data_IF_161913620229
#
_entry.id   IF_161913620229
#
_cell.length_a   1.000
_cell.length_b   1.000
_cell.length_c   1.000
_cell.angle_alpha   90.00
_cell.angle_beta   90.00
_cell.angle_gamma   90.00
#
_symmetry.space_group_name_H-M   'P 1'
#
loop_
_entity.id
_entity.type
_entity.pdbx_description
1 polymer ?
#
# COMPACT_ATOMS: atom_id res chain seq x y z
N UNK A 1 16.49 -29.24 23.12
CA UNK A 1 17.41 -30.10 23.14
C UNK A 1 18.08 -30.26 21.41
N UNK A 2 18.96 -30.29 20.32
CA UNK A 2 18.87 -30.62 19.25
C UNK A 2 20.21 -32.09 19.35
N UNK A 3 19.70 -32.75 18.04
CA UNK A 3 20.81 -33.64 17.57
C UNK A 3 21.86 -33.35 16.06
N UNK A 4 22.85 -33.01 16.09
CA UNK A 4 23.02 -33.00 14.88
C UNK A 4 23.48 -34.04 13.73
N UNK A 5 24.14 -33.80 12.38
CA UNK A 5 24.09 -35.40 11.55
C UNK A 5 25.54 -35.96 11.61
N UNK A 6 26.39 -35.16 12.58
CA UNK A 6 27.57 -36.00 12.98
C UNK A 6 27.55 -37.64 14.20
N UNK A 7 25.90 -37.09 14.88
CA UNK A 7 25.54 -38.22 15.45
C UNK A 7 25.06 -39.28 14.77
N UNK A 8 24.37 -38.60 13.82
CA UNK A 8 23.65 -39.61 12.81
C UNK A 8 25.01 -40.66 12.07
N UNK A 9 26.05 -39.77 12.03
CA UNK A 9 27.04 -40.20 11.36
C UNK A 9 27.62 -41.30 12.13
N UNK A 10 27.86 -41.08 13.81
CA UNK A 10 28.50 -41.96 14.46
C UNK A 10 27.53 -43.13 14.47
N UNK A 11 26.35 -43.04 14.69
CA UNK A 11 25.43 -43.89 14.22
C UNK A 11 25.79 -45.16 13.63
N UNK A 12 25.95 -44.42 12.08
CA UNK A 12 25.99 -45.18 11.00
C UNK A 12 27.17 -45.97 10.69
N UNK A 13 28.34 -45.23 11.49
CA UNK A 13 29.70 -45.89 11.45
C UNK A 13 29.45 -46.81 12.52
N UNK A 14 29.08 -47.22 14.35
CA UNK A 14 28.68 -47.98 14.98
C UNK A 14 27.61 -49.28 14.34
N UNK A 15 27.49 -48.85 13.80
CA UNK A 15 25.92 -49.93 12.70
C UNK A 15 27.28 -51.05 11.47
N UNK A 16 27.68 -49.90 10.94
CA UNK A 16 28.92 -51.15 10.37
C UNK A 16 29.75 -51.71 10.89
N UNK A 17 30.20 -51.09 12.20
CA UNK A 17 30.87 -52.29 13.09
C UNK A 17 30.52 -53.04 13.89
N UNK A 18 28.60 -53.22 13.97
CA UNK A 18 28.40 -54.40 14.38
C UNK A 18 27.84 -55.66 13.31
N UNK A 19 27.89 -55.20 12.66
CA UNK A 19 27.62 -56.11 10.77
C UNK A 19 28.68 -56.91 10.90
N UNK A 20 30.09 -56.56 11.28
CA UNK A 20 31.50 -57.40 11.03
C UNK A 20 31.24 -58.08 12.29
N UNK A 21 30.97 -57.97 13.12
CA UNK A 21 31.44 -58.38 14.82
C UNK A 21 31.24 -59.65 14.99
N UNK A 22 31.66 -60.30 15.65
CA UNK A 22 31.70 -61.98 16.33
C UNK A 22 30.73 -61.39 17.24
N UNK A 23 30.26 -60.71 18.25
CA UNK A 23 29.33 -60.46 19.19
C UNK A 23 28.53 -59.33 19.37
N UNK A 24 27.43 -59.62 17.75
CA UNK A 24 26.81 -57.88 17.78
C UNK A 24 25.80 -57.64 18.75
N UNK A 25 25.01 -58.30 19.32
CA UNK A 25 24.15 -57.63 20.44
C UNK A 25 25.01 -57.33 21.33
N UNK A 26 26.43 -57.36 21.96
CA UNK A 26 27.38 -57.17 22.96
C UNK A 26 27.65 -55.81 22.39
N UNK A 27 28.53 -55.72 21.58
CA UNK A 27 28.86 -54.62 20.93
C UNK A 27 27.80 -53.25 20.27
N UNK A 28 26.17 -53.71 20.20
CA UNK A 28 25.10 -52.68 19.51
C UNK A 28 24.85 -52.12 21.14
N UNK A 29 24.57 -52.72 22.41
CA UNK A 29 24.32 -51.90 23.74
C UNK A 29 25.78 -51.18 24.09
N UNK A 30 27.11 -51.89 23.91
CA UNK A 30 28.44 -51.09 24.12
C UNK A 30 28.16 -49.95 23.48
N UNK A 31 27.96 -49.50 21.95
CA UNK A 31 28.01 -48.57 21.53
C UNK A 31 27.05 -47.62 21.58
N UNK A 32 26.00 -48.06 22.09
CA UNK A 32 24.39 -47.72 22.05
C UNK A 32 24.80 -46.36 23.13
N UNK A 33 25.49 -47.09 24.52
CA UNK A 33 25.61 -46.30 25.67
C UNK A 33 26.69 -45.76 25.26
N UNK A 34 27.64 -45.63 24.87
CA UNK A 34 28.83 -44.82 24.94
C UNK A 34 28.50 -43.72 23.98
N UNK A 35 27.88 -43.79 22.73
CA UNK A 35 27.47 -42.93 21.72
C UNK A 35 26.24 -41.89 22.78
N UNK A 36 25.08 -42.76 23.62
CA UNK A 36 24.40 -41.51 24.69
C UNK A 36 25.06 -40.83 25.61
N UNK A 37 26.26 -41.85 26.10
CA UNK A 37 26.96 -40.85 27.79
C UNK A 37 27.74 -39.59 26.16
N UNK A 38 28.37 -39.51 25.58
CA UNK A 38 28.82 -38.95 24.55
C UNK A 38 27.67 -37.58 24.52
N UNK A 39 26.37 -37.85 24.02
CA UNK A 39 25.49 -36.71 23.89
C UNK A 39 25.58 -35.85 24.76
N UNK A 40 24.93 -36.65 25.76
CA UNK A 40 24.75 -36.16 27.20
C UNK A 40 25.82 -35.25 27.65
N UNK A 41 27.07 -35.66 26.99
CA UNK A 41 28.47 -34.56 27.56
C UNK A 41 28.37 -33.52 26.86
N UNK A 42 28.02 -34.19 25.84
CA UNK A 42 27.77 -32.88 24.41
C UNK A 42 26.81 -31.14 24.81
N UNK A 43 25.83 -32.03 25.24
CA UNK A 43 24.91 -31.51 25.79
C UNK A 43 25.06 -30.34 26.96
N UNK A 44 25.87 -31.12 27.97
CA UNK A 44 25.99 -30.58 29.32
C UNK A 44 27.04 -29.53 29.03
N UNK A 45 28.09 -29.86 27.98
CA UNK A 45 29.02 -28.89 27.67
C UNK A 45 28.66 -27.73 26.94
N UNK A 46 27.53 -27.68 25.86
CA UNK A 46 26.74 -26.67 25.07
C UNK A 46 26.33 -25.59 25.94
N UNK A 47 27.01 -24.29 25.49
CA UNK A 47 26.58 -22.86 25.90
C UNK A 47 24.94 -22.97 25.93
N UNK A 48 24.34 -22.55 26.97
CA UNK A 48 22.66 -22.30 27.23
C UNK A 48 22.76 -20.99 26.72
N UNK A 49 21.36 -20.90 25.48
CA UNK A 49 20.96 -20.10 24.75
C UNK A 49 20.40 -19.35 25.35
N UNK A 50 19.57 -19.33 26.54
CA UNK A 50 19.09 -18.51 27.03
C UNK A 50 19.33 -17.43 27.39
N UNK A 51 20.45 -17.09 27.96
CA UNK A 51 22.04 -16.29 28.78
C UNK A 51 21.82 -15.18 27.79
N UNK A 52 22.24 -15.67 26.39
CA UNK A 52 22.07 -14.56 24.81
C UNK A 52 21.54 -13.11 25.56
N UNK A 53 22.28 -12.18 25.11
CA UNK A 53 20.89 -10.86 25.13
C UNK A 53 21.01 -10.49 23.64
N UNK A 54 20.03 -9.83 23.05
CA UNK A 54 19.83 -9.69 22.01
C UNK A 54 19.84 -7.67 21.96
N UNK A 55 20.17 -6.83 20.93
CA UNK A 55 19.77 -5.79 20.93
C UNK A 55 19.23 -5.55 19.20
N UNK A 56 17.97 -5.18 18.47
CA UNK A 56 17.96 -5.07 17.75
C UNK A 56 17.68 -3.36 16.83
N UNK A 57 18.75 -3.06 16.17
CA UNK A 57 18.48 -1.75 14.69
C UNK A 57 18.38 -1.65 13.88
N UNK A 58 18.17 -0.52 13.25
CA UNK A 58 17.98 -0.81 11.92
C UNK A 58 17.08 0.66 11.52
N UNK A 59 16.51 0.76 10.11
CA UNK A 59 15.11 1.67 9.79
C UNK A 59 13.97 1.02 10.16
N UNK A 60 12.89 1.98 11.02
CA UNK A 60 11.64 1.77 11.03
C UNK A 60 10.42 1.96 10.39
N UNK A 61 11.24 2.47 9.23
CA UNK A 61 10.82 2.34 7.77
C UNK A 61 10.78 2.60 6.83
N UNK A 62 10.56 1.51 5.33
CA UNK A 62 10.99 2.04 3.74
C UNK A 62 10.05 1.82 2.98
N UNK A 63 10.00 1.92 1.83
CA UNK A 63 9.20 2.06 0.99
C UNK A 63 8.93 0.63 0.27
N UNK A 64 7.82 0.25 -0.20
CA UNK A 64 7.52 -0.82 -1.32
C UNK A 64 8.62 -1.15 -2.13
N UNK A 65 9.61 -1.81 -2.72
CA UNK A 65 10.54 -2.13 -3.64
C UNK A 65 11.74 -1.19 -3.40
N UNK A 66 12.37 -1.06 -1.78
CA UNK A 66 13.44 -0.69 -1.17
C UNK A 66 14.11 -2.00 -0.23
N UNK A 67 15.30 -2.16 -0.16
CA UNK A 67 15.66 -3.07 0.69
C UNK A 67 15.96 -2.10 2.05
N UNK A 68 15.94 -3.09 3.17
CA UNK A 68 16.25 -2.20 4.73
C UNK A 68 17.14 -3.70 5.13
N UNK A 69 18.23 -2.99 5.99
CA UNK A 69 19.43 -3.83 6.61
C UNK A 69 19.06 -3.99 8.11
N UNK A 70 18.45 -4.91 8.59
CA UNK A 70 17.88 -5.24 9.84
C UNK A 70 19.74 -5.91 11.03
N UNK A 71 20.06 -4.98 12.05
CA UNK A 71 21.38 -5.44 12.73
C UNK A 71 20.41 -6.25 13.85
N UNK A 72 21.19 -7.69 14.12
CA UNK A 72 20.83 -7.84 15.43
C UNK A 72 22.24 -7.96 16.12
N UNK A 73 22.48 -7.32 17.28
CA UNK A 73 23.64 -7.47 17.88
C UNK A 73 23.34 -8.43 19.05
N UNK A 74 24.68 -9.20 18.96
CA UNK A 74 24.32 -10.22 20.31
C UNK A 74 25.47 -10.47 21.21
N UNK A 75 24.94 -10.51 22.40
CA UNK A 75 26.44 -10.65 23.41
C UNK A 75 25.99 -12.02 24.27
N UNK A 76 27.09 -12.30 24.67
CA UNK A 76 27.52 -13.76 25.32
C UNK A 76 28.33 -13.63 26.60
N UNK A 77 27.16 -13.53 27.62
CA UNK A 77 27.74 -13.25 28.99
C UNK A 77 28.48 -14.64 29.50
N UNK A 78 28.52 -15.80 28.94
CA UNK A 78 28.88 -17.03 29.49
C UNK A 78 29.66 -17.78 28.82
N UNK A 79 29.71 -18.96 28.84
CA UNK A 79 30.93 -19.74 27.95
C UNK A 79 30.60 -19.72 26.80
N UNK A 80 31.64 -20.03 25.58
CA UNK A 80 31.81 -19.96 24.42
C UNK A 80 30.60 -20.93 23.71
N UNK A 81 30.15 -19.66 22.82
CA UNK A 81 29.15 -19.96 21.94
C UNK A 81 29.32 -20.55 20.79
N UNK A 82 28.90 -21.83 19.97
CA UNK A 82 29.19 -22.31 18.77
C UNK A 82 27.71 -22.92 18.15
N UNK A 83 27.43 -22.83 16.68
CA UNK A 83 26.56 -22.91 16.31
C UNK A 83 25.25 -21.82 15.37
N UNK A 84 24.31 -21.33 15.57
CA UNK A 84 23.23 -21.02 14.35
C UNK A 84 22.22 -20.07 15.22
N UNK A 85 22.03 -18.85 14.96
CA UNK A 85 21.04 -17.89 15.01
C UNK A 85 20.26 -17.75 13.50
N UNK A 86 19.09 -17.86 14.15
CA UNK A 86 17.89 -17.52 12.73
C UNK A 86 17.01 -16.41 13.19
N UNK A 87 17.25 -15.20 12.62
CA UNK A 87 16.21 -13.86 12.85
C UNK A 87 14.92 -14.81 12.12
N UNK A 88 13.53 -15.06 12.38
CA UNK A 88 12.50 -15.26 11.77
C UNK A 88 11.78 -14.13 11.71
N UNK A 89 11.70 -14.07 10.16
CA UNK A 89 10.64 -13.03 9.35
C UNK A 89 9.61 -13.62 8.56
N UNK A 90 8.72 -12.49 7.99
CA UNK A 90 7.37 -13.70 7.52
C UNK A 90 8.58 -13.89 6.39
N UNK A 91 7.65 -14.75 5.80
CA UNK A 91 8.26 -15.26 4.26
C UNK A 91 8.36 -13.69 3.19
N UNK A 92 6.97 -13.18 3.04
CA UNK A 92 6.85 -11.67 2.16
C UNK A 92 8.06 -11.03 2.40
N UNK A 93 8.78 -11.11 3.35
CA UNK A 93 10.04 -9.73 3.68
C UNK A 93 11.28 -10.91 2.97
N UNK A 94 11.38 -11.93 2.55
CA UNK A 94 12.74 -12.29 1.91
C UNK A 94 14.01 -11.97 2.45
N UNK A 95 13.99 -12.53 3.66
CA UNK A 95 15.39 -11.78 4.94
C UNK A 95 16.01 -13.17 4.30
N UNK A 96 17.28 -12.23 3.81
CA UNK A 96 18.62 -12.90 3.53
C UNK A 96 19.75 -12.60 4.06
N UNK A 97 20.71 -13.17 5.13
CA UNK A 97 20.21 -14.97 5.19
C UNK A 97 19.62 -15.16 5.82
N UNK A 98 18.99 -15.97 5.88
CA UNK A 98 17.97 -16.81 7.16
C UNK A 98 18.60 -17.38 7.88
N UNK A 99 19.79 -17.59 8.13
CA UNK A 99 20.94 -18.00 9.89
C UNK A 99 22.26 -17.96 9.26
N UNK A 100 22.69 -17.05 10.52
CA UNK A 100 23.93 -17.27 10.48
C UNK A 100 24.67 -17.72 11.10
N UNK A 101 25.68 -17.75 10.96
CA UNK A 101 26.63 -18.43 12.05
C UNK A 101 27.28 -17.80 13.52
N UNK A 102 27.85 -18.61 14.57
CA UNK A 102 27.87 -17.78 15.68
C UNK A 102 29.07 -18.77 16.36
N UNK A 103 30.27 -18.04 16.59
CA UNK A 103 31.34 -18.62 17.45
C UNK A 103 31.75 -17.15 18.04
N UNK A 104 31.03 -17.15 19.23
CA UNK A 104 31.26 -16.28 20.51
C UNK A 104 32.51 -16.75 21.29
N UNK A 105 33.30 -16.00 22.02
CA UNK A 105 33.76 -16.36 23.23
C UNK A 105 33.18 -15.84 24.37
N UNK A 106 33.04 -15.86 25.66
CA UNK A 106 33.02 -15.26 26.82
C UNK A 106 32.96 -14.22 26.81
N UNK A 107 31.90 -13.15 26.54
CA UNK A 107 32.12 -11.69 27.18
C UNK A 107 31.87 -10.96 25.51
N UNK A 108 32.07 -12.06 24.61
CA UNK A 108 32.18 -11.29 22.93
C UNK A 108 30.70 -10.94 22.82
N UNK A 109 31.29 -9.56 22.18
CA UNK A 109 29.92 -9.11 21.41
C UNK A 109 30.26 -9.29 19.67
N UNK A 110 28.78 -9.39 18.53
CA UNK A 110 28.83 -9.68 17.71
C UNK A 110 27.35 -8.93 17.30
N UNK A 111 27.58 -8.58 15.35
CA UNK A 111 26.40 -8.31 14.80
C UNK A 111 26.43 -9.00 13.72
N UNK A 112 25.17 -9.24 13.88
CA UNK A 112 24.66 -10.09 12.22
C UNK A 112 23.96 -8.41 11.55
N UNK A 113 24.23 -9.11 10.08
CA UNK A 113 23.17 -8.05 9.52
C UNK A 113 21.58 -9.04 8.59
N UNK A 114 20.81 -8.60 8.57
CA UNK A 114 19.74 -9.72 7.73
C UNK A 114 19.02 -8.44 6.82
N UNK A 115 19.20 -8.41 5.56
CA UNK A 115 18.68 -7.60 4.39
C UNK A 115 17.09 -8.35 4.26
N UNK A 116 16.59 -7.53 4.03
CA UNK A 116 15.01 -7.76 4.09
C UNK A 116 14.18 -6.91 2.54
N UNK A 117 13.87 -7.90 1.69
CA UNK A 117 13.20 -7.15 0.25
C UNK A 117 11.39 -7.54 0.61
N UNK A 118 10.29 -6.46 1.26
CA UNK A 118 9.55 -6.68 1.39
C UNK A 118 8.95 -6.86 -0.20
N UNK A 119 7.72 -8.02 0.06
CA UNK A 119 6.88 -7.98 -1.46
C UNK A 119 5.53 -7.33 -1.11
N UNK A 120 5.41 -6.88 0.43
CA UNK A 120 3.81 -6.71 0.74
C UNK A 120 4.13 -4.92 1.46
N UNK A 121 3.08 -4.15 1.38
CA UNK A 121 3.12 -3.01 1.98
C UNK A 121 2.50 -3.42 3.52
N UNK A 122 2.43 -2.40 4.65
CA UNK A 122 2.18 -2.81 5.70
C UNK A 122 3.37 -2.73 7.61
N UNK A 123 2.32 -2.94 8.45
CA UNK A 123 3.46 -3.19 9.65
C UNK A 123 4.18 -4.90 9.55
N UNK A 124 5.22 -4.78 9.34
CA UNK A 124 5.85 -6.08 9.26
C UNK A 124 6.63 -6.40 10.68
N UNK A 125 6.26 -7.13 12.33
CA UNK A 125 7.21 -7.64 12.66
C UNK A 125 7.56 -8.92 12.94
N UNK A 126 9.03 -8.86 13.20
CA UNK A 126 10.10 -10.57 13.27
C UNK A 126 8.82 -11.31 14.35
N UNK A 127 9.48 -12.63 13.58
CA UNK A 127 9.13 -13.35 15.02
C UNK A 127 9.25 -13.69 16.14
N UNK A 128 10.11 -14.86 16.00
CA UNK A 128 11.47 -15.36 17.29
C UNK A 128 12.69 -15.24 16.70
N UNK A 129 14.01 -15.14 17.47
CA UNK A 129 15.12 -15.11 17.14
C UNK A 129 15.25 -16.69 18.10
N UNK A 130 15.95 -17.55 17.19
CA UNK A 130 16.18 -18.83 17.39
C UNK A 130 17.56 -18.99 17.39
N UNK A 131 18.21 -19.15 18.74
CA UNK A 131 19.55 -19.84 18.54
C UNK A 131 19.82 -21.27 19.22
N UNK A 132 20.71 -22.28 18.06
CA UNK A 132 20.81 -23.20 18.30
C UNK A 132 22.67 -23.23 18.55
N UNK A 133 22.59 -23.87 19.64
CA UNK A 133 24.06 -23.65 20.05
C UNK A 133 24.74 -25.34 20.44
N UNK A 134 25.65 -26.08 19.99
CA UNK A 134 26.33 -27.48 19.68
C UNK A 134 27.36 -26.96 20.66
N UNK A 135 27.57 -28.47 21.22
CA UNK A 135 28.85 -28.49 22.17
C UNK A 135 29.96 -28.93 21.47
N UNK A 136 31.06 -29.21 22.00
CA UNK A 136 32.41 -29.47 21.63
C UNK A 136 32.86 -30.69 20.48
N UNK A 137 31.83 -31.22 20.68
CA UNK A 137 32.66 -32.79 19.98
C UNK A 137 31.07 -32.86 18.71
N UNK A 138 30.09 -31.95 18.99
CA UNK A 138 29.23 -31.33 17.58
C UNK A 138 28.22 -32.61 17.28
N UNK A 139 28.29 -33.48 18.43
CA UNK A 139 27.15 -34.28 17.97
C UNK A 139 25.89 -34.29 18.89
N UNK A 140 25.78 -33.24 19.41
CA UNK A 140 24.46 -32.71 19.53
C UNK A 140 24.36 -30.83 20.53
N UNK A 141 22.99 -30.86 20.80
CA UNK A 141 23.26 -29.20 21.19
C UNK A 141 21.62 -28.81 22.38
N UNK A 142 21.48 -27.49 22.42
CA UNK A 142 20.79 -27.01 23.30
C UNK A 142 20.28 -26.11 21.96
N UNK A 143 19.10 -25.79 22.25
CA UNK A 143 17.81 -24.81 21.36
C UNK A 143 17.61 -23.71 22.46
N UNK A 144 17.46 -22.50 22.03
CA UNK A 144 16.57 -21.20 22.83
C UNK A 144 15.83 -20.43 21.52
N UNK A 145 14.91 -19.84 22.14
CA UNK A 145 14.13 -18.67 21.73
C UNK A 145 13.87 -17.51 22.34
N UNK A 146 14.31 -16.34 21.56
CA UNK A 146 14.34 -14.97 21.98
C UNK A 146 12.85 -14.09 20.84
N UNK A 147 12.08 -13.43 22.45
CA UNK A 147 11.51 -12.39 21.81
C UNK A 147 12.36 -10.72 21.54
N UNK A 148 12.40 -10.52 20.64
CA UNK A 148 13.39 -9.04 20.34
C UNK A 148 12.20 -8.15 19.39
N UNK A 149 11.25 -7.52 20.57
CA UNK A 149 10.65 -6.85 19.55
C UNK A 149 11.04 -5.60 18.69
N UNK A 150 10.65 -6.01 17.59
CA UNK A 150 11.19 -4.45 16.46
C UNK A 150 10.00 -4.32 15.30
N UNK A 151 9.35 -3.68 14.50
CA UNK A 151 8.33 -3.05 13.69
C UNK A 151 9.15 -2.26 12.32
N UNK A 152 9.35 -2.69 11.49
CA UNK A 152 9.10 -2.43 9.92
C UNK A 152 7.94 -1.83 9.32
N UNK A 153 7.70 -1.04 8.90
CA UNK A 153 6.57 -0.38 8.25
C UNK A 153 7.11 0.03 6.92
N UNK A 154 6.41 -0.81 6.06
CA UNK A 154 6.66 -0.63 4.52
C UNK A 154 5.68 -0.27 3.60
N UNK A 155 6.27 1.24 3.51
CA UNK A 155 5.16 2.41 3.02
C UNK A 155 4.47 2.17 1.61
N UNK A 156 3.49 2.54 0.63
CA UNK A 156 3.39 2.18 -1.04
C UNK A 156 3.90 2.66 -0.81
N UNK A 157 4.78 2.49 -2.19
CA UNK A 157 4.98 3.14 -3.11
C UNK A 157 4.84 4.48 -3.88
N UNK A 158 5.27 5.38 -4.90
CA UNK A 158 4.74 6.40 -4.88
C UNK A 158 5.53 6.28 -6.71
N UNK A 159 4.88 5.25 -7.63
CA UNK A 159 5.42 5.18 -8.90
C UNK A 159 5.26 6.50 -10.18
N UNK A 160 4.05 7.20 -9.85
CA UNK A 160 3.30 8.09 -10.45
C UNK A 160 4.12 9.46 -10.05
N UNK A 161 5.08 9.25 -9.22
CA UNK A 161 6.35 10.80 -8.63
C UNK A 161 6.86 11.37 -9.56
N UNK A 162 7.12 10.40 -10.93
CA UNK A 162 7.64 10.99 -12.57
C UNK A 162 6.79 11.88 -13.09
N UNK A 163 5.46 11.90 -12.79
CA UNK A 163 4.72 12.70 -13.18
C UNK A 163 4.43 14.05 -12.91
N UNK A 164 4.84 14.23 -11.94
CA UNK A 164 4.77 15.49 -10.71
C UNK A 164 5.17 16.34 -11.11
N UNK A 165 6.37 16.84 -11.47
CA UNK A 165 7.15 17.56 -12.21
C UNK A 165 6.42 18.44 -13.65
N UNK A 166 5.67 17.58 -14.36
CA UNK A 166 5.65 18.07 -15.62
C UNK A 166 4.17 18.59 -15.23
N UNK A 167 2.96 17.91 -14.33
CA UNK A 167 1.83 18.53 -13.93
C UNK A 167 1.55 19.62 -12.91
N UNK A 168 3.10 19.89 -12.48
CA UNK A 168 2.96 21.33 -11.54
C UNK A 168 3.64 22.55 -12.79
N UNK A 169 4.64 22.05 -14.06
CA UNK A 169 4.59 22.82 -14.75
C UNK A 169 3.14 23.39 -15.54
N UNK A 170 2.36 22.49 -15.42
CA UNK A 170 0.85 22.54 -16.25
C UNK A 170 -0.07 23.82 -15.15
N UNK A 171 0.18 23.16 -14.12
CA UNK A 171 -0.75 24.05 -12.86
C UNK A 171 -0.03 25.45 -12.98
N UNK A 172 1.24 25.97 -13.17
CA UNK A 172 1.80 26.99 -12.75
C UNK A 172 1.13 28.05 -14.14
N UNK A 173 1.40 27.15 -15.25
CA UNK A 173 0.64 27.70 -16.58
C UNK A 173 -0.84 28.20 -16.16
N UNK A 174 -1.77 26.71 -16.03
CA UNK A 174 -2.98 28.09 -15.66
C UNK A 174 -2.83 28.96 -14.38
N UNK A 175 -2.40 28.61 -13.02
CA UNK A 175 -2.32 30.01 -12.47
C UNK A 175 -1.73 31.44 -13.10
N UNK A 176 -0.88 30.97 -13.81
CA UNK A 176 -0.27 32.38 -14.94
C UNK A 176 -0.89 33.03 -16.06
N UNK A 177 -1.90 31.99 -16.71
CA UNK A 177 -2.95 32.06 -17.71
C UNK A 177 -3.70 32.65 -17.26
N UNK A 178 -4.55 32.21 -15.93
CA UNK A 178 -5.34 33.11 -15.53
C UNK A 178 -5.43 34.86 -15.12
N UNK A 179 -5.55 35.64 -16.19
CA UNK A 179 -5.12 36.50 -16.00
C UNK A 179 -6.45 37.06 -14.31
N UNK A 180 -5.15 37.93 -13.99
CA UNK A 180 -6.11 38.72 -12.42
C UNK A 180 -7.08 39.68 -12.55
N UNK A 181 -7.60 39.64 -13.78
CA UNK A 181 -8.61 40.86 -14.34
C UNK A 181 -9.68 40.06 -14.25
N UNK A 182 -10.35 38.82 -13.25
CA UNK A 182 -11.47 38.61 -13.46
C UNK A 182 -12.13 39.51 -12.25
N UNK A 183 -12.77 41.07 -12.71
CA UNK A 183 -13.02 41.82 -11.55
C UNK A 183 -14.71 41.56 -11.48
N UNK A 184 -14.99 40.83 -9.71
CA UNK A 184 -16.32 40.14 -9.74
C UNK A 184 -16.58 38.72 -9.74
N UNK A 185 -17.39 38.35 -8.74
CA UNK A 185 -18.05 37.03 -8.42
C UNK A 185 -16.77 36.02 -7.96
N UNK A 186 -16.34 36.48 -6.50
CA UNK A 186 -14.83 35.83 -5.58
C UNK A 186 -16.16 35.63 -4.36
N UNK A 187 -16.31 34.49 -3.61
CA UNK A 187 -16.79 34.11 -2.30
C UNK A 187 -15.69 34.56 -1.05
N UNK A 188 -15.06 34.47 -1.27
CA UNK A 188 -14.14 35.12 -0.06
C UNK A 188 -14.09 36.41 -0.45
N UNK A 189 -13.74 37.37 0.71
CA UNK A 189 -13.80 38.98 0.83
C UNK A 189 -12.14 39.36 0.52
N UNK A 190 -12.40 40.33 -0.26
CA UNK A 190 -11.00 40.53 0.04
C UNK A 190 -10.09 41.96 0.41
N UNK A 191 -11.24 42.63 -0.37
CA UNK A 191 -11.29 44.42 0.60
C UNK A 191 -12.08 44.93 0.17
N UNK A 192 -12.41 46.22 1.32
CA UNK A 192 -13.20 47.34 0.87
C UNK A 192 -12.90 48.22 0.31
N UNK A 193 -14.43 48.45 -0.81
CA UNK A 193 -13.45 49.94 -1.83
C UNK A 193 -15.04 51.34 -1.89
N UNK A 194 -14.64 52.01 -2.18
CA UNK A 194 -15.86 52.81 -2.15
C UNK A 194 -16.72 52.50 -3.11
N UNK A 195 -17.68 52.56 -3.18
CA UNK A 195 -18.79 52.21 -4.37
C UNK A 195 -18.70 53.20 -5.40
N UNK A 196 -18.71 52.34 -6.29
CA UNK A 196 -18.72 53.42 -7.93
C UNK A 196 -20.10 53.02 -7.93
N UNK A 197 -20.72 54.09 -9.53
CA UNK A 197 -21.73 54.22 -9.94
C UNK A 197 -21.47 52.72 -11.20
N UNK A 198 -22.24 52.04 -11.00
CA UNK A 198 -22.63 50.59 -11.74
C UNK A 198 -22.35 49.13 -10.96
N UNK A 199 -21.66 49.36 -9.50
CA UNK A 199 -21.73 48.18 -8.74
C UNK A 199 -22.97 47.74 -8.23
N UNK A 200 -22.65 46.40 -8.16
CA UNK A 200 -24.05 45.57 -8.04
C UNK A 200 -24.62 45.99 -6.32
N UNK A 201 -25.72 46.83 -6.55
CA UNK A 201 -26.17 47.20 -5.25
C UNK A 201 -25.95 46.17 -4.23
N UNK A 202 -26.01 44.57 -4.13
CA UNK A 202 -26.25 43.60 -3.36
C UNK A 202 -24.65 43.69 -2.64
N UNK A 203 -23.83 44.14 -3.50
CA UNK A 203 -22.33 44.11 -3.00
C UNK A 203 -22.03 45.28 -1.79
N UNK A 204 -23.16 46.23 -1.68
CA UNK A 204 -22.64 46.80 -0.88
C UNK A 204 -22.80 46.75 0.98
N UNK A 205 -21.68 46.58 1.98
CA UNK A 205 -21.53 46.72 3.23
C UNK A 205 -21.91 47.55 3.97
N UNK A 206 -23.46 47.55 4.22
CA UNK A 206 -24.78 48.67 5.28
C UNK A 206 -23.58 48.32 6.77
N UNK A 207 -23.18 48.08 7.26
CA UNK A 207 -22.39 47.93 8.77
C UNK A 207 -21.25 48.53 8.39
N UNK A 208 -20.41 48.45 7.32
CA UNK A 208 -19.09 48.87 7.28
C UNK A 208 -19.45 50.41 6.83
N UNK A 209 -20.36 51.08 6.10
CA UNK A 209 -20.85 52.08 5.45
C UNK A 209 -21.16 52.76 6.56
N UNK A 210 -22.25 52.28 7.33
CA UNK A 210 -22.47 52.98 8.31
C UNK A 210 -21.41 53.87 9.31
N UNK A 211 -20.35 53.61 9.43
CA UNK A 211 -19.02 53.55 10.16
C UNK A 211 -18.11 54.07 9.66
N UNK A 212 -18.59 54.44 8.43
CA UNK A 212 -17.54 55.65 7.76
C UNK A 212 -18.22 56.60 6.85
N UNK A 213 -17.59 57.53 5.84
CA UNK A 213 -18.68 58.62 5.38
C UNK A 213 -18.61 58.67 4.55
N UNK A 214 -18.36 57.33 3.08
CA UNK A 214 -18.75 57.02 2.25
C UNK A 214 -19.55 55.45 2.23
N UNK A 215 -20.10 55.59 0.81
CA UNK A 215 -20.70 54.06 0.80
C UNK A 215 -19.49 52.72 0.60
N UNK A 216 -19.53 51.53 0.65
CA UNK A 216 -18.49 51.03 0.09
C UNK A 216 -18.95 49.41 -0.07
N UNK A 217 -18.35 48.72 -1.09
CA UNK A 217 -18.96 47.78 -1.81
C UNK A 217 -17.31 46.74 -0.91
N UNK A 218 -17.72 45.26 -0.51
CA UNK A 218 -16.54 44.33 -0.52
C UNK A 218 -16.61 43.82 -1.65
N UNK A 219 -15.20 43.76 -2.23
CA UNK A 219 -14.66 43.28 -3.23
C UNK A 219 -14.60 41.58 -2.90
N UNK A 220 -14.64 40.78 -3.85
CA UNK A 220 -14.71 39.14 -3.36
C UNK A 220 -13.48 39.07 -4.73
N UNK A 221 -12.13 38.03 -3.37
CA UNK A 221 -10.83 37.04 -4.82
C UNK A 221 -12.09 35.80 -5.04
N UNK A 222 -11.70 35.14 -5.99
CA UNK A 222 -11.71 33.70 -6.32
C UNK A 222 -11.02 32.80 -5.27
N UNK A 223 -11.66 31.96 -4.40
CA UNK A 223 -11.86 31.12 -3.26
C UNK A 223 -10.51 30.41 -4.40
N UNK A 224 -9.21 30.76 -3.75
CA UNK A 224 -8.18 29.50 -4.16
C UNK A 224 -8.01 28.36 -3.26
N UNK A 225 -8.57 28.06 -2.35
CA UNK A 225 -8.72 27.11 -1.39
C UNK A 225 -9.68 25.79 -1.56
N UNK A 226 -9.90 25.12 -2.75
CA UNK A 226 -10.85 24.22 -3.14
C UNK A 226 -10.99 22.97 -2.25
N UNK A 227 -11.73 22.16 -1.97
CA UNK A 227 -11.96 21.38 -1.04
C UNK A 227 -12.13 19.89 -1.89
N UNK A 228 -11.09 19.04 -1.61
CA UNK A 228 -11.14 17.58 -2.14
C UNK A 228 -11.29 16.69 -1.18
N UNK A 229 -12.05 15.95 -1.18
CA UNK A 229 -11.87 14.76 -0.51
C UNK A 229 -11.76 13.21 -1.48
N UNK A 230 -10.08 12.92 -0.97
CA UNK A 230 -10.26 11.23 -1.86
C UNK A 230 -10.27 10.57 -1.51
N UNK A 231 -11.44 9.50 -1.50
CA UNK A 231 -11.82 8.37 -0.91
C UNK A 231 -11.47 7.07 -1.93
N UNK A 232 -10.88 6.16 -1.07
CA UNK A 232 -10.18 4.84 -1.15
C UNK A 232 -11.17 3.52 -0.95
N UNK A 233 -11.87 2.92 -1.98
CA UNK A 233 -12.38 1.97 -1.55
C UNK A 233 -11.76 0.95 -1.30
N UNK A 234 -11.67 -0.06 0.16
CA UNK A 234 -10.66 -0.96 0.26
C UNK A 234 -11.74 -2.56 0.60
N UNK A 235 -12.55 -2.25 -0.22
CA UNK A 235 -13.50 -3.75 -0.14
C UNK A 235 -12.72 -4.75 -1.03
N UNK A 236 -14.15 -5.44 -1.32
CA UNK A 236 -13.78 -6.94 -2.39
C UNK A 236 -13.41 -6.25 -3.70
N UNK A 237 -13.52 -5.36 -4.34
CA UNK A 237 -13.21 -5.24 -5.80
C UNK A 237 -12.07 -4.62 -5.88
N UNK A 238 -11.74 -3.68 -5.11
CA UNK A 238 -10.46 -3.45 -5.03
C UNK A 238 -9.38 -4.49 -4.33
N UNK A 239 -9.55 -5.94 -4.11
CA UNK A 239 -8.67 -6.95 -3.97
C UNK A 239 -7.93 -7.19 -4.81
N UNK A 240 -8.54 -7.36 -6.17
CA UNK A 240 -8.21 -7.78 -7.98
C UNK A 240 -7.18 -7.52 -7.63
N UNK A 241 -6.12 -8.46 -8.43
CA UNK A 241 -5.05 -8.45 -9.31
C UNK A 241 -4.64 -7.62 -10.25
N UNK A 242 -3.95 -6.90 -10.79
CA UNK A 242 -4.38 -6.03 -12.50
C UNK A 242 -2.78 -6.12 -12.88
N UNK A 243 -2.67 -5.97 -14.14
CA UNK A 243 -1.36 -5.32 -15.00
C UNK A 243 -0.04 -6.88 -14.36
N UNK A 244 0.85 -6.17 -14.30
CA UNK A 244 1.78 -6.57 -13.98
C UNK A 244 2.49 -6.03 -12.05
N UNK A 245 2.96 -7.02 -11.12
CA UNK A 245 4.04 -6.22 -10.01
C UNK A 245 4.76 -5.30 -10.42
N UNK A 246 4.56 -3.51 -10.37
CA UNK A 246 5.87 -3.05 -10.82
C UNK A 246 7.00 -3.48 -10.08
N UNK A 247 7.01 -3.69 -8.43
CA UNK A 247 8.22 -4.03 -8.14
C UNK A 247 8.86 -5.13 -7.55
N UNK A 248 8.28 -6.18 -7.87
CA UNK A 248 8.51 -7.63 -8.03
C UNK A 248 8.68 -8.33 -9.54
N UNK A 249 8.41 -7.47 -10.78
CA UNK A 249 7.48 -8.24 -11.61
C UNK A 249 6.92 -9.28 -12.11
N UNK A 250 6.15 -9.75 -11.12
CA UNK A 250 5.32 -10.76 -11.04
C UNK A 250 4.16 -10.58 -12.50
N UNK A 251 3.93 -11.43 -13.22
CA UNK A 251 2.85 -11.28 -13.99
C UNK A 251 1.50 -12.10 -13.50
N UNK A 252 1.22 -12.24 -11.98
CA UNK A 252 0.05 -12.39 -11.32
C UNK A 252 -0.65 -11.33 -11.31
N UNK A 253 0.02 -10.03 -10.81
CA UNK A 253 -0.49 -8.57 -11.23
C UNK A 253 -0.47 -8.30 -9.92
N UNK A 254 -1.16 -6.67 -9.42
CA UNK A 254 -0.74 -5.75 -8.39
C UNK A 254 -1.96 -5.55 -8.01
N UNK A 255 -2.63 -5.77 -6.67
CA UNK A 255 -3.82 -5.61 -5.86
C UNK A 255 -4.06 -3.80 -6.64
N UNK A 256 -5.59 -3.98 -6.99
CA UNK A 256 -6.46 -2.47 -7.67
C UNK A 256 -5.78 -1.59 -6.96
N UNK A 257 -6.04 -2.17 -5.13
CA UNK A 257 -6.01 -0.72 -4.10
C UNK A 257 -4.94 0.39 -3.97
N UNK A 258 -3.30 -0.75 -4.99
CA UNK A 258 -2.30 -0.46 -4.71
C UNK A 258 -2.02 0.47 -5.99
N UNK A 259 -2.51 0.21 -7.45
CA UNK A 259 -2.68 0.97 -8.42
C UNK A 259 -3.72 2.50 -7.48
N UNK A 260 -4.60 1.93 -6.92
CA UNK A 260 -5.52 3.59 -6.54
C UNK A 260 -5.07 4.24 -5.37
N UNK A 261 -4.30 3.48 -4.63
CA UNK A 261 -3.00 4.73 -3.25
C UNK A 261 -2.02 5.14 -4.59
N UNK A 262 -1.71 4.63 -5.52
CA UNK A 262 -0.38 5.52 -6.24
C UNK A 262 -1.33 6.63 -6.74
N UNK A 263 -1.99 6.42 -7.45
CA UNK A 263 -3.21 7.57 -8.22
C UNK A 263 -3.40 8.58 -7.18
N UNK A 264 -3.78 8.33 -5.97
CA UNK A 264 -4.58 9.09 -4.66
C UNK A 264 -3.04 9.99 -4.66
N UNK A 265 -1.87 9.36 -3.95
CA UNK A 265 -1.19 10.08 -3.69
C UNK A 265 -0.65 11.01 -5.05
N UNK A 266 -0.35 10.80 -6.07
CA UNK A 266 -0.43 11.95 -7.51
C UNK A 266 -1.24 13.01 -7.22
N UNK A 267 -2.33 12.38 -7.19
CA UNK A 267 -3.38 13.63 -6.77
C UNK A 267 -3.23 14.63 -5.37
N UNK A 268 -3.27 14.08 -4.40
CA UNK A 268 -2.47 14.29 -3.19
C UNK A 268 -1.61 15.48 -3.13
N UNK A 269 -0.60 14.82 -3.80
CA UNK A 269 0.83 15.63 -3.91
C UNK A 269 0.39 16.93 -5.01
N UNK A 270 -0.35 17.01 -6.20
CA UNK A 270 -0.73 18.08 -7.12
C UNK A 270 -1.31 18.89 -6.46
N UNK A 271 -2.19 18.61 -5.85
CA UNK A 271 -3.91 19.11 -5.41
C UNK A 271 -3.06 20.39 -4.29
N UNK A 272 -2.35 19.50 -2.94
CA UNK A 272 -1.79 20.47 -2.06
C UNK A 272 -0.95 21.24 -2.51
N UNK A 273 -0.39 21.64 -3.33
CA UNK A 273 0.79 22.18 -3.95
C UNK A 273 -0.03 23.29 -5.01
N UNK A 274 -1.25 22.80 -5.21
CA UNK A 274 -2.34 23.82 -5.93
C UNK A 274 -3.09 24.34 -4.46
N UNK A 275 -2.34 24.29 -3.88
CA UNK A 275 -2.96 24.81 -2.64
C UNK A 275 -4.63 24.51 -2.66
N UNK A 276 -5.53 23.75 -2.71
CA UNK A 276 -6.61 23.30 -2.54
C UNK A 276 -6.30 22.35 -0.70
N UNK A 277 -7.18 22.08 0.09
CA UNK A 277 -7.40 21.78 0.66
C UNK A 277 -8.22 20.07 0.88
N UNK A 278 -7.36 19.08 0.71
CA UNK A 278 -7.33 17.52 0.71
C UNK A 278 -7.33 17.12 1.85
N UNK A 279 -8.44 16.00 2.21
CA UNK A 279 -8.60 15.32 3.08
C UNK A 279 -8.85 14.01 2.41
N UNK A 280 -8.60 12.89 3.29
CA UNK A 280 -7.99 11.66 2.86
C UNK A 280 -9.26 10.55 4.13
N UNK A 281 -9.95 9.97 2.59
CA UNK A 281 -10.75 8.96 3.75
C UNK A 281 -10.57 7.32 2.89
N UNK A 282 -10.23 6.66 3.51
CA UNK A 282 -10.25 4.79 2.80
C UNK A 282 -11.12 4.15 3.90
N UNK A 283 -12.22 3.47 3.20
CA UNK A 283 -13.81 2.70 3.63
C UNK A 283 -13.85 1.89 2.51
N UNK A 284 -14.41 1.05 3.39
CA UNK A 284 -15.12 -0.54 3.13
C UNK A 284 -17.15 -0.61 3.17
N UNK A 285 -16.88 -1.39 4.85
CA UNK A 285 -18.31 -1.46 5.07
C UNK A 285 -17.59 -0.27 6.77
N UNK A 286 -16.39 -0.16 6.96
CA UNK A 286 -16.34 0.33 7.55
C UNK A 286 -14.80 1.94 7.64
N UNK A 287 -15.13 3.18 8.26
CA UNK A 287 -13.58 3.77 7.80
C UNK A 287 -12.28 3.24 8.68
N UNK A 288 -11.61 3.16 7.58
CA UNK A 288 -10.55 1.76 7.85
C UNK A 288 -9.25 2.78 8.17
N UNK A 289 -9.32 4.04 7.45
CA UNK A 289 -8.14 5.66 7.75
C UNK A 289 -8.73 6.62 7.30
N UNK A 290 -8.45 7.45 7.89
CA UNK A 290 -8.42 9.21 7.50
C UNK A 290 -7.86 10.35 7.80
N UNK A 291 -7.47 10.98 7.19
CA UNK A 291 -6.53 12.32 7.17
C UNK A 291 -7.84 13.46 7.19
N UNK A 292 -7.44 14.38 7.67
CA UNK A 292 -8.38 15.72 7.86
C UNK A 292 -7.67 17.02 8.36
N UNK A 293 -7.70 18.26 7.83
CA UNK A 293 -6.98 18.86 8.28
C UNK A 293 -5.69 19.35 8.66
N UNK A 294 -4.93 18.39 8.05
CA UNK A 294 -3.55 18.32 7.72
C UNK A 294 -3.10 19.59 6.79
N UNK A 295 -1.82 20.31 7.28
CA UNK A 295 -1.19 21.43 6.24
C UNK A 295 -1.06 20.81 5.33
N UNK A 296 -0.17 20.96 4.26
CA UNK A 296 -0.10 21.54 3.11
C UNK A 296 1.19 20.39 2.88
N UNK A 297 2.24 20.60 3.91
CA UNK A 297 3.43 20.13 3.96
C UNK A 297 3.37 18.70 4.52
N UNK A 298 2.21 18.76 5.99
CA UNK A 298 2.35 17.32 6.07
C UNK A 298 1.39 16.44 5.59
N UNK A 299 0.57 16.66 5.21
CA UNK A 299 -0.63 15.88 4.44
C UNK A 299 0.11 14.77 3.31
N UNK A 300 1.26 15.01 2.83
CA UNK A 300 1.81 13.97 1.78
C UNK A 300 1.88 12.71 2.86
N UNK A 301 3.22 13.16 3.88
CA UNK A 301 3.53 12.21 4.23
C UNK A 301 2.42 11.66 5.52
N UNK A 302 1.32 12.39 5.86
CA UNK A 302 0.20 11.43 6.77
C UNK A 302 -0.47 10.20 5.97
N UNK A 303 -1.03 10.91 4.77
CA UNK A 303 -1.50 10.00 3.42
C UNK A 303 -0.43 8.74 3.61
N UNK A 304 0.36 8.39 2.90
CA UNK A 304 1.63 7.89 3.17
C UNK A 304 1.34 6.62 4.16
N UNK A 305 1.78 7.52 5.23
CA UNK A 305 1.51 6.49 6.34
C UNK A 305 0.52 5.96 6.93
N UNK A 306 -0.81 6.73 6.55
CA UNK A 306 -2.13 6.33 7.34
C UNK A 306 -2.87 4.71 6.05
N UNK A 307 -2.25 5.05 4.53
CA UNK A 307 -2.28 4.00 3.47
C UNK A 307 -1.36 2.62 4.02
N UNK A 308 -0.25 2.79 4.68
CA UNK A 308 0.73 1.54 5.08
C UNK A 308 -0.31 0.14 5.31
N UNK A 309 -1.11 0.52 6.41
CA UNK A 309 -1.56 -0.68 7.19
C UNK A 309 -3.09 -1.05 5.85
N UNK A 310 -3.51 -0.42 5.17
CA UNK A 310 -4.51 -0.65 4.26
C UNK A 310 -4.40 -1.80 3.52
N UNK A 311 -5.16 -3.08 3.77
CA UNK A 311 -5.55 -4.18 3.10
C UNK A 311 -6.68 -4.03 1.87
N UNK A 312 -7.05 -4.97 0.94
CA UNK A 312 -8.25 -5.07 0.67
C UNK A 312 -8.84 -6.09 1.72
N UNK A 313 -10.26 -5.28 2.10
CA UNK A 313 -11.24 -6.68 2.73
C UNK A 313 -12.34 -7.43 1.28
N UNK A 314 -11.93 -8.36 1.82
CA UNK A 314 -12.71 -9.99 1.20
C UNK A 314 -14.59 -10.21 1.28
N UNK A 315 -14.62 -8.43 1.57
CA UNK A 315 -16.17 -8.37 1.64
C UNK A 315 -16.69 -7.19 1.08
N UNK A 316 -18.26 -6.96 0.55
CA UNK A 316 -18.64 -5.68 -0.47
C UNK A 316 -18.58 -4.50 0.10
N UNK A 317 -18.22 -3.33 -0.19
CA UNK A 317 -18.40 -2.30 0.16
C UNK A 317 -19.39 -1.54 0.50
N UNK A 318 -19.98 -0.87 1.51
CA UNK A 318 -20.93 -0.76 2.06
C UNK A 318 -21.41 0.76 1.49
N UNK A 319 -21.89 0.79 0.27
CA UNK A 319 -21.89 2.13 -0.04
C UNK A 319 -22.88 3.29 0.72
N UNK A 320 -24.11 2.67 1.65
CA UNK A 320 -24.84 3.73 2.15
C UNK A 320 -24.25 4.17 3.27
N UNK A 321 -23.21 3.36 4.12
CA UNK A 321 -22.42 3.89 5.07
C UNK A 321 -21.43 4.83 4.16
N UNK A 322 -20.94 4.51 3.36
CA UNK A 322 -19.59 5.53 2.55
C UNK A 322 -20.11 6.75 2.26
N UNK A 323 -21.39 7.11 1.62
CA UNK A 323 -22.40 8.05 1.43
C UNK A 323 -22.61 8.95 2.84
N UNK A 324 -22.89 8.19 3.39
CA UNK A 324 -23.51 8.64 4.85
C UNK A 324 -22.52 9.55 5.18
N UNK A 325 -20.85 8.73 5.29
CA UNK A 325 -19.73 9.16 6.06
C UNK A 325 -19.40 10.48 5.20
N UNK A 326 -19.29 10.18 4.04
CA UNK A 326 -19.07 11.56 3.04
C UNK A 326 -19.81 12.98 3.62
N UNK A 327 -20.86 12.40 3.58
CA UNK A 327 -21.91 13.70 3.66
C UNK A 327 -21.61 14.55 5.51
N UNK A 328 -21.11 13.45 6.11
CA UNK A 328 -21.32 13.92 7.39
C UNK A 328 -19.58 14.78 7.60
N UNK A 329 -18.67 14.44 7.03
CA UNK A 329 -16.76 14.85 6.36
C UNK A 329 -17.43 15.94 5.51
N UNK A 330 -17.86 16.20 4.58
CA UNK A 330 -18.02 17.14 3.73
C UNK A 330 -18.87 18.40 3.97
N UNK A 331 -19.27 19.04 5.31
CA UNK A 331 -20.34 19.87 4.83
C UNK A 331 -20.40 21.18 3.79
N UNK A 332 -19.13 21.24 3.07
CA UNK A 332 -18.60 22.52 2.06
C UNK A 332 -18.88 21.31 1.10
N UNK A 333 -19.66 22.03 -0.32
CA UNK A 333 -19.53 21.63 -1.82
C UNK A 333 -18.04 21.57 -1.87
N UNK A 334 -17.56 20.69 -2.31
CA UNK A 334 -16.18 19.95 -2.39
C UNK A 334 -16.40 18.76 -3.83
N UNK A 335 -14.69 18.33 -4.30
CA UNK A 335 -14.55 17.38 -5.16
C UNK A 335 -14.55 15.88 -4.35
N UNK A 336 -15.49 14.95 -5.01
CA UNK A 336 -15.28 13.85 -4.09
C UNK A 336 -14.31 12.83 -5.24
N UNK A 337 -13.38 12.28 -4.89
CA UNK A 337 -12.72 11.76 -5.81
C UNK A 337 -12.39 10.24 -5.36
N UNK A 338 -13.26 9.50 -5.75
CA UNK A 338 -13.83 8.14 -5.05
C UNK A 338 -12.99 7.22 -6.05
N UNK A 339 -12.07 6.30 -5.37
CA UNK A 339 -11.23 5.18 -6.51
C UNK A 339 -11.86 3.95 -5.83
N UNK A 340 -12.69 3.57 -6.88
CA UNK A 340 -13.19 1.99 -6.86
C UNK A 340 -13.45 1.42 -8.37
N UNK A 341 -13.66 0.21 -8.24
CA UNK A 341 -13.45 -0.64 -9.29
C UNK A 341 -14.76 -0.26 -10.27
N UNK A 342 -15.30 -0.35 -11.60
CA UNK A 342 -16.66 -0.27 -12.12
C UNK A 342 -16.86 -1.50 -12.80
N UNK A 343 -17.06 -2.33 -11.46
CA UNK A 343 -17.96 -3.73 -11.42
C UNK A 343 -19.44 -3.38 -11.56
N UNK A 344 -20.28 -3.45 -12.57
CA UNK A 344 -21.31 -3.10 -12.61
C UNK A 344 -22.67 -3.80 -11.68
N UNK A 345 -22.33 -5.22 -11.23
CA UNK A 345 -23.09 -5.56 -9.89
C UNK A 345 -23.25 -5.16 -8.53
N UNK A 346 -21.48 -4.21 -8.17
CA UNK A 346 -21.48 -3.63 -6.84
C UNK A 346 -22.00 -2.22 -7.18
N UNK A 347 -21.54 -1.75 -8.11
CA UNK A 347 -22.62 -0.52 -8.60
C UNK A 347 -23.91 0.10 -8.65
N UNK A 348 -24.36 -0.77 -9.49
CA UNK A 348 -25.90 -0.86 -9.89
C UNK A 348 -26.71 -1.23 -8.41
N UNK A 349 -26.26 -1.79 -7.65
CA UNK A 349 -27.06 -2.30 -6.08
C UNK A 349 -26.45 -1.65 -4.97
N UNK A 350 -25.59 -0.69 -5.03
CA UNK A 350 -24.77 -0.08 -3.87
C UNK A 350 -24.28 1.29 -4.45
N UNK A 351 -24.35 2.12 -5.37
CA UNK A 351 -23.60 3.35 -5.39
C UNK A 351 -24.76 4.30 -6.11
N UNK A 352 -24.75 3.89 -7.25
CA UNK A 352 -25.56 4.47 -8.35
C UNK A 352 -27.10 4.92 -7.51
N UNK A 353 -27.88 4.33 -7.08
CA UNK A 353 -29.06 4.82 -5.97
C UNK A 353 -29.10 6.20 -5.28
N UNK A 354 -28.13 5.79 -4.94
CA UNK A 354 -27.37 6.88 -3.69
C UNK A 354 -26.48 8.50 -4.59
N UNK A 355 -26.17 8.09 -5.73
CA UNK A 355 -25.19 9.45 -6.41
C UNK A 355 -26.18 10.54 -6.17
N UNK A 356 -27.15 10.78 -6.29
CA UNK A 356 -28.47 11.92 -5.70
C UNK A 356 -27.72 12.77 -4.81
N UNK A 357 -27.52 11.67 -3.74
CA UNK A 357 -27.51 12.46 -2.54
C UNK A 357 -25.77 13.10 -2.32
N UNK A 358 -25.05 12.31 -3.12
CA UNK A 358 -23.82 13.31 -3.37
C UNK A 358 -24.03 14.23 -4.31
N UNK A 359 -24.32 14.05 -5.29
CA UNK A 359 -23.83 14.78 -6.74
C UNK A 359 -24.67 16.33 -6.72
N UNK A 360 -25.69 16.20 -6.01
CA UNK A 360 -26.89 17.30 -5.86
C UNK A 360 -25.77 18.81 -4.38
N UNK A 361 -24.79 18.24 -4.25
CA UNK A 361 -23.99 19.47 -3.57
C UNK A 361 -22.88 19.07 -3.26
N UNK A 362 -22.05 17.83 -4.02
CA UNK A 362 -20.72 17.82 -4.54
C UNK A 362 -20.07 17.39 -6.12
N UNK A 363 -19.16 17.85 -6.30
CA UNK A 363 -18.60 17.26 -7.53
C UNK A 363 -18.29 15.39 -7.49
N UNK A 364 -18.72 14.69 -8.34
CA UNK A 364 -18.11 13.40 -8.54
C UNK A 364 -17.33 13.37 -9.08
N UNK A 365 -16.11 12.61 -8.96
CA UNK A 365 -14.93 12.43 -9.72
C UNK A 365 -14.74 10.66 -9.69
N UNK A 366 -15.42 9.80 -10.43
CA UNK A 366 -15.13 8.32 -9.75
C UNK A 366 -14.04 7.51 -10.81
N UNK A 367 -12.62 7.55 -10.12
CA UNK A 367 -11.62 6.81 -10.80
C UNK A 367 -11.19 5.41 -10.89
N UNK A 368 -10.95 4.38 -12.26
CA UNK A 368 -11.09 3.37 -11.87
C UNK A 368 -10.11 2.73 -12.93
N UNK A 369 -9.27 1.93 -11.92
CA UNK A 369 -8.42 1.02 -12.94
C UNK A 369 -9.09 0.06 -14.16
N UNK A 370 -8.59 -0.09 -15.34
CA UNK A 370 -8.82 -1.46 -15.83
C UNK A 370 -8.34 -2.30 -15.79
N UNK A 371 -8.19 -3.75 -16.59
CA UNK A 371 -7.62 -4.22 -16.67
C UNK A 371 -6.97 -4.62 -18.01
N UNK A 372 -5.91 -4.73 -18.46
CA UNK A 372 -5.05 -4.73 -19.49
C UNK A 372 -5.80 -6.50 -19.99
N UNK A 373 -5.52 -7.24 -19.23
CA UNK A 373 -5.74 -8.87 -19.95
C UNK A 373 -7.39 -9.05 -20.30
N UNK A 374 -8.30 -7.79 -19.41
CA UNK A 374 -9.55 -7.97 -20.08
C UNK A 374 -9.23 -8.02 -22.23
N UNK A 375 -8.26 -6.60 -22.17
CA UNK A 375 -8.53 -6.10 -23.40
C UNK A 375 -8.10 -7.17 -24.68
N UNK A 376 -7.07 -7.94 -23.98
CA UNK A 376 -5.75 -8.27 -24.32
C UNK A 376 -6.68 -9.73 -24.96
N UNK A 377 -7.48 -10.40 -23.84
CA UNK A 377 -8.58 -11.33 -24.86
C UNK A 377 -9.61 -10.91 -25.40
N UNK A 378 -9.99 -10.03 -26.00
CA UNK A 378 -10.91 -9.29 -26.70
C UNK A 378 -9.84 -9.47 -28.59
N UNK A 379 -10.48 -9.97 -29.32
CA UNK A 379 -10.23 -11.00 -30.28
C UNK A 379 -10.41 -9.21 -31.53
N UNK A 380 -9.33 -9.39 -32.35
CA UNK A 380 -9.67 -8.15 -33.04
C UNK A 380 -10.35 -8.11 -33.95
N UNK A 381 -11.05 -6.89 -34.41
CA UNK A 381 -11.81 -7.01 -35.67
C UNK A 381 -11.38 -8.15 -36.87
N UNK A 382 -10.47 -7.47 -37.38
CA UNK A 382 -9.96 -8.63 -38.51
C UNK A 382 -9.49 -10.07 -38.29
N UNK A 383 -10.10 -10.25 -36.76
CA UNK A 383 -10.11 -11.77 -36.42
C UNK A 383 -11.66 -12.47 -35.81
N UNK A 384 -12.22 -11.71 -36.56
CA UNK A 384 -13.52 -12.04 -36.36
C UNK A 384 -14.58 -12.77 -37.83
N UNK A 385 -13.69 -12.44 -38.55
CA UNK A 385 -14.00 -13.30 -40.69
C UNK A 385 -14.35 -14.64 -40.04
N UNK A 386 -15.37 -14.90 -40.83
CA UNK A 386 -15.83 -16.27 -40.91
C UNK A 386 -14.79 -17.61 -41.17
N UNK A 387 -13.49 -17.18 -41.78
CA UNK A 387 -12.62 -17.68 -41.82
C UNK A 387 -11.58 -17.71 -40.56
N UNK A 388 -11.98 -16.62 -40.11
CA UNK A 388 -10.39 -16.96 -38.82
C UNK A 388 -11.06 -17.51 -37.46
N UNK A 389 -12.30 -17.57 -37.07
CA UNK A 389 -13.13 -17.72 -36.52
C UNK A 389 -12.48 -19.16 -36.03
N UNK A 390 -13.08 -19.72 -37.26
CA UNK A 390 -12.67 -21.15 -37.62
C UNK A 390 -11.35 -22.24 -37.33
N UNK A 391 -10.07 -21.37 -36.58
CA UNK A 391 -9.13 -21.40 -36.22
C UNK A 391 -8.70 -21.50 -34.93
N UNK A 392 -10.02 -20.72 -34.39
CA UNK A 392 -9.81 -20.50 -32.97
C UNK A 392 -10.04 -21.77 -31.82
N UNK A 393 -9.58 -22.25 -31.06
CA UNK A 393 -10.00 -23.12 -30.28
C UNK A 393 -11.64 -22.17 -29.27
N UNK A 394 -12.19 -23.42 -28.58
CA UNK A 394 -13.52 -23.45 -27.56
C UNK A 394 -13.09 -22.16 -26.48
N UNK A 395 -12.03 -22.68 -26.17
CA UNK A 395 -11.49 -21.70 -24.69
C UNK A 395 -11.15 -20.53 -25.19
N UNK A 396 -10.72 -20.02 -26.10
CA UNK A 396 -10.39 -18.48 -26.57
C UNK A 396 -11.67 -17.94 -26.99
N UNK A 397 -12.52 -18.78 -28.13
CA UNK A 397 -14.11 -18.39 -28.32
C UNK A 397 -14.79 -17.81 -26.69
N UNK A 398 -14.54 -18.78 -25.60
CA UNK A 398 -15.23 -18.29 -24.33
C UNK A 398 -14.66 -16.94 -23.71
N UNK A 399 -13.20 -17.47 -23.83
CA UNK A 399 -12.43 -15.77 -23.00
C UNK A 399 -12.91 -14.32 -23.99
N UNK A 400 -12.75 -14.19 -25.22
CA UNK A 400 -13.27 -13.87 -25.67
C UNK A 400 -14.17 -12.88 -25.72
N UNK A 401 -15.64 -13.79 -25.43
CA UNK A 401 -16.91 -13.41 -25.31
C UNK A 401 -17.25 -12.92 -23.68
N UNK A 402 -16.51 -13.38 -23.19
CA UNK A 402 -16.55 -12.98 -21.31
C UNK A 402 -15.82 -11.54 -21.44
N UNK A 403 -14.80 -11.43 -21.99
CA UNK A 403 -14.02 -10.11 -22.41
C UNK A 403 -15.06 -9.52 -22.91
N UNK A 404 -15.67 -9.53 -23.78
CA UNK A 404 -16.73 -8.36 -24.24
C UNK A 404 -18.06 -8.28 -23.53
N UNK A 405 -17.95 -9.32 -23.14
CA UNK A 405 -19.40 -8.64 -21.82
C UNK A 405 -19.24 -7.89 -20.96
N UNK A 406 -17.36 -8.29 -20.08
CA UNK A 406 -17.06 -7.61 -18.90
C UNK A 406 -16.94 -5.93 -19.31
N UNK A 407 -16.27 -5.93 -20.98
CA UNK A 407 -16.14 -4.65 -21.41
C UNK A 407 -17.23 -3.58 -21.61
N UNK A 408 -18.38 -4.64 -22.40
CA UNK A 408 -19.47 -4.30 -22.27
C UNK A 408 -20.39 -3.74 -20.89
N UNK A 409 -20.58 -4.32 -20.14
CA UNK A 409 -20.96 -3.73 -18.75
C UNK A 409 -20.41 -2.62 -18.27
N UNK A 410 -18.72 -2.69 -18.30
CA UNK A 410 -18.24 -1.34 -18.01
C UNK A 410 -18.21 -0.30 -18.81
N UNK A 411 -18.44 -0.11 -20.12
CA UNK A 411 -19.10 1.22 -20.75
C UNK A 411 -19.96 1.28 -20.41
N UNK A 412 -21.05 0.45 -19.84
CA UNK A 412 -22.74 0.71 -19.99
C UNK A 412 -22.51 1.30 -18.36
N UNK A 413 -21.53 1.19 -17.31
CA UNK A 413 -21.49 1.54 -15.87
C UNK A 413 -21.41 3.00 -16.42
N UNK A 414 -20.10 3.41 -16.64
CA UNK A 414 -19.37 4.64 -17.19
C UNK A 414 -20.80 5.55 -17.79
N UNK A 415 -21.38 5.24 -19.03
CA UNK A 415 -22.55 6.15 -19.19
C UNK A 415 -23.65 6.19 -18.16
N UNK A 416 -23.84 5.31 -17.52
CA UNK A 416 -24.74 5.89 -16.39
C UNK A 416 -24.24 6.72 -15.78
N UNK A 417 -23.28 6.44 -14.92
CA UNK A 417 -22.66 7.71 -13.84
C UNK A 417 -22.37 8.79 -14.78
N UNK A 418 -21.83 8.40 -16.03
CA UNK A 418 -21.68 10.20 -16.28
C UNK A 418 -23.07 11.06 -17.08
N UNK A 419 -24.33 10.41 -16.72
CA UNK A 419 -25.63 10.73 -17.09
C UNK A 419 -25.93 11.61 -15.40
N UNK A 420 -25.58 10.74 -14.69
CA UNK A 420 -25.95 11.36 -13.38
C UNK A 420 -25.03 12.63 -13.06
N UNK A 421 -24.39 13.21 -14.00
CA UNK A 421 -23.20 14.23 -13.73
C UNK A 421 -21.72 13.64 -12.89
N UNK A 422 -21.69 12.72 -12.98
CA UNK A 422 -20.43 11.73 -12.73
C UNK A 422 -19.24 11.91 -13.37
N UNK A 423 -17.98 12.31 -13.04
CA UNK A 423 -17.32 12.42 -13.76
C UNK A 423 -16.08 10.67 -13.76
N UNK A 424 -15.95 10.52 -14.78
CA UNK A 424 -14.97 8.88 -15.18
C UNK A 424 -13.93 9.35 -15.23
N UNK A 425 -12.83 9.00 -14.64
CA UNK A 425 -11.40 8.60 -15.42
C UNK A 425 -11.62 6.91 -14.84
N UNK A 426 -11.47 6.45 -16.31
CA UNK A 426 -11.30 4.63 -16.44
C UNK A 426 -10.01 4.42 -17.36
N UNK A 427 -9.06 3.76 -16.89
CA UNK A 427 -7.73 3.69 -17.51
C UNK A 427 -6.86 2.64 -16.63
N UNK A 428 -5.74 2.09 -17.39
CA UNK A 428 -4.73 0.98 -17.07
C UNK A 428 -3.84 1.44 -16.25
N UNK A 429 -3.46 0.56 -15.31
CA UNK A 429 -2.36 0.24 -14.17
C UNK A 429 -1.31 1.43 -14.32
N UNK A 430 -1.00 2.11 -15.29
CA UNK A 430 -0.07 2.76 -15.50
C UNK A 430 -0.02 4.21 -15.93
N UNK A 431 -1.27 4.65 -16.07
CA UNK A 431 -2.05 5.65 -17.13
C UNK A 431 -3.32 6.32 -15.63
N UNK A 432 -3.57 5.25 -15.15
CA UNK A 432 -4.53 6.27 -13.92
C UNK A 432 -4.56 6.88 -12.83
N UNK A 433 -2.89 7.46 -12.76
CA UNK A 433 -2.60 8.14 -11.67
C UNK A 433 -2.32 9.66 -13.07
N UNK A 434 -1.48 9.21 -14.06
CA UNK A 434 -1.56 10.72 -14.76
C UNK A 434 -3.00 11.39 -15.28
N UNK A 435 -3.96 10.16 -15.55
CA UNK A 435 -5.37 10.70 -15.81
C UNK A 435 -6.11 10.87 -14.88
N UNK A 436 -6.14 11.20 -13.77
CA UNK A 436 -6.57 11.63 -12.71
C UNK A 436 -6.50 12.46 -12.58
N UNK A 437 -4.95 13.21 -12.35
CA UNK A 437 -4.34 14.49 -12.46
C UNK A 437 -4.64 15.27 -13.12
N UNK A 438 -4.65 14.85 -14.64
CA UNK A 438 -4.91 15.48 -15.66
C UNK A 438 -6.62 16.30 -15.62
N UNK A 439 -7.62 15.26 -15.17
CA UNK A 439 -8.66 15.36 -15.03
C UNK A 439 -8.63 16.48 -14.02
N UNK A 440 -8.41 16.43 -12.62
CA UNK A 440 -8.20 17.34 -11.66
C UNK A 440 -8.02 18.76 -12.11
N UNK A 441 -6.84 18.83 -13.20
CA UNK A 441 -6.31 20.19 -14.00
C UNK A 441 -7.36 20.63 -14.64
N UNK A 442 -8.16 19.66 -15.73
CA UNK A 442 -9.40 20.31 -16.24
C UNK A 442 -10.37 20.85 -15.94
N UNK A 443 -10.72 20.22 -14.34
CA UNK A 443 -11.69 20.93 -13.65
C UNK A 443 -11.61 21.84 -12.84
N UNK A 444 -10.26 22.08 -12.77
CA UNK A 444 -9.65 23.36 -11.46
C UNK A 444 -9.27 24.75 -13.15
N UNK A 445 -9.32 24.06 -14.26
CA UNK A 445 -8.85 25.50 -15.47
C UNK A 445 -10.62 25.70 -15.56
N UNK A 446 -11.36 24.43 -15.37
CA UNK A 446 -13.09 25.18 -16.12
C UNK A 446 -13.39 26.00 -14.36
N UNK A 447 -13.21 25.86 -13.32
CA UNK A 447 -13.76 26.70 -12.57
C UNK A 447 -14.85 25.81 -11.84
N UNK A 448 -14.86 24.53 -12.02
CA UNK A 448 -15.54 23.33 -11.55
C UNK A 448 -15.60 22.46 -10.07
N UNK A 449 -14.38 23.04 -9.66
CA UNK A 449 -14.03 23.07 -8.41
C UNK A 449 -15.04 22.95 -7.39
#
# INVERSE_FOLDING_TARGET
MILTGRAGLAALLGALLILVSPWPVRLFWLLLLALAVLIVIDIAAAASPRRLTFVRSGPDSIRLGESADITLQIQNPGRRVRGWVRDSWAPSMRATPRAHRLNLRNGERTQIVTSLHPLRRGDHRPATVTVRTVGPLGLAGRQGRHDVPWQLRVLPPFLSRKHLPSRLARLRELEGAIPVLIRGQGTEFDSLREYVVGDDVRSIDWRASARRNDVVVRTWRPERDRRILVVLDTGRTSAGRIGVDPTSGDPSGWPRLDWAMDAALLLVALASRAGDRVDFLAHDRAVRSQVSGASRNELLPLVVNAMAPLESSLVESDARDLVATIRRKSRHRSLIVLLTDLNPEALEEGLLPLLPQLTSHHHLLVAAVSDPRVEDMVLPENSTGPGNIRSLDVEQVYDAAAAERTRGGRRRIVTLLRRQGVEVVDAPPDEIAPALADRYLSLKASGRL
#
